data_IF_514071457898
#
_entry.id   IF_514071457898
#
_cell.length_a   1.000
_cell.length_b   1.000
_cell.length_c   1.000
_cell.angle_alpha   90.00
_cell.angle_beta   90.00
_cell.angle_gamma   90.00
#
_symmetry.space_group_name_H-M   'P 1'
#
loop_
_entity.id
_entity.type
_entity.pdbx_description
1 polymer ?
#
# COMPACT_ATOMS: atom_id res chain seq x y z
N UNK A 1 -20.97 11.61 17.64
CA UNK A 1 -20.80 12.63 16.63
C UNK A 1 -19.78 12.74 15.98
N UNK A 2 -19.76 12.82 14.42
CA UNK A 2 -18.61 12.73 13.65
C UNK A 2 -18.10 14.15 13.06
N UNK A 3 -16.92 14.42 12.75
CA UNK A 3 -16.15 15.90 12.78
C UNK A 3 -16.52 16.00 10.81
N UNK A 4 -16.90 17.45 11.08
CA UNK A 4 -16.69 17.75 9.73
C UNK A 4 -16.14 17.33 8.41
N UNK A 5 -14.92 17.54 8.75
CA UNK A 5 -13.83 16.96 7.74
C UNK A 5 -13.92 15.25 7.00
N UNK A 6 -14.98 14.43 8.10
CA UNK A 6 -14.85 13.23 8.05
C UNK A 6 -16.16 12.91 6.71
N UNK A 7 -16.78 14.13 6.09
CA UNK A 7 -18.02 13.93 5.40
C UNK A 7 -17.41 14.37 3.81
N UNK A 8 -16.04 14.46 3.65
CA UNK A 8 -15.53 15.17 2.29
C UNK A 8 -14.78 13.89 1.75
N UNK A 9 -14.43 12.62 3.37
CA UNK A 9 -13.69 11.51 2.32
C UNK A 9 -14.23 10.60 1.31
N UNK A 10 -15.33 10.67 2.25
CA UNK A 10 -16.72 9.75 1.97
C UNK A 10 -16.15 9.44 0.65
N UNK A 11 -16.57 10.51 -0.17
CA UNK A 11 -16.67 10.87 -1.65
C UNK A 11 -15.95 10.24 -2.35
N UNK A 12 -14.23 9.56 -1.90
CA UNK A 12 -13.57 8.80 -3.40
C UNK A 12 -13.44 7.57 -2.57
N UNK A 13 -14.25 6.98 -1.86
CA UNK A 13 -14.39 5.71 -0.55
C UNK A 13 -15.39 4.82 -1.37
N UNK A 14 -14.85 3.57 -2.51
CA UNK A 14 -15.67 2.70 -2.75
C UNK A 14 -15.77 1.50 -1.89
N UNK A 15 -17.18 0.96 -1.64
CA UNK A 15 -16.98 -0.70 -1.10
C UNK A 15 -17.13 -1.36 -2.40
N UNK A 16 -16.35 -2.52 -2.20
CA UNK A 16 -16.88 -3.56 -3.06
C UNK A 16 -16.84 -5.11 -2.19
N UNK A 17 -17.97 -5.95 -3.21
CA UNK A 17 -17.00 -7.46 -2.66
C UNK A 17 -16.45 -7.75 -3.34
N UNK A 18 -14.92 -9.09 -2.75
CA UNK A 18 -14.11 -9.63 -3.05
C UNK A 18 -14.82 -10.53 -3.82
N UNK A 19 -14.44 -12.35 -4.32
CA UNK A 19 -14.71 -12.85 -5.06
C UNK A 19 -14.89 -13.75 -3.57
N UNK A 20 -14.67 -13.81 -2.31
CA UNK A 20 -15.29 -14.25 -0.95
C UNK A 20 -15.99 -14.13 -0.58
N UNK A 21 -16.94 -12.44 -1.60
CA UNK A 21 -18.16 -12.01 -0.55
C UNK A 21 -17.97 -11.16 0.35
N UNK A 22 -16.51 -10.96 0.86
CA UNK A 22 -16.38 -9.63 2.07
C UNK A 22 -16.25 -8.26 1.25
N UNK A 23 -16.64 -7.41 2.52
CA UNK A 23 -16.56 -5.76 1.85
C UNK A 23 -15.11 -5.22 2.11
N UNK A 24 -14.60 -5.00 0.38
CA UNK A 24 -13.19 -4.69 0.67
C UNK A 24 -13.63 -3.14 0.52
N UNK A 25 -12.77 -2.34 1.47
CA UNK A 25 -12.41 -0.82 1.17
C UNK A 25 -11.70 0.02 0.22
N UNK A 26 -11.81 0.74 -1.06
CA UNK A 26 -11.61 1.29 -2.39
C UNK A 26 -11.06 2.65 -1.94
N UNK A 27 -10.33 2.97 -2.37
CA UNK A 27 -9.91 4.24 -2.80
C UNK A 27 -9.34 4.54 -4.11
N UNK A 28 -9.88 5.88 -4.96
CA UNK A 28 -9.93 6.31 -6.22
C UNK A 28 -8.48 7.25 -6.13
N UNK A 29 -7.89 7.55 -7.08
CA UNK A 29 -6.19 7.85 -7.01
C UNK A 29 -6.33 9.14 -6.79
N UNK A 30 -7.74 9.94 -6.93
CA UNK A 30 -8.17 11.58 -6.59
C UNK A 30 -7.98 11.10 -5.38
N UNK A 31 -8.77 10.77 -4.65
CA UNK A 31 -9.00 10.09 -3.19
C UNK A 31 -7.72 9.78 -2.22
N UNK A 32 -6.73 9.30 -2.82
CA UNK A 32 -5.21 8.85 -2.18
C UNK A 32 -4.69 10.13 -2.51
N UNK A 33 -4.75 11.06 -3.78
CA UNK A 33 -3.97 12.24 -3.78
C UNK A 33 -4.37 13.29 -2.56
N UNK A 34 -5.63 13.62 -1.88
CA UNK A 34 -6.14 14.13 -1.27
C UNK A 34 -6.02 13.62 0.19
N UNK A 35 -6.12 12.39 0.69
CA UNK A 35 -5.71 12.04 1.68
C UNK A 35 -4.31 11.90 2.24
N UNK A 36 -3.50 11.90 0.85
CA UNK A 36 -1.94 11.52 1.16
C UNK A 36 -1.86 12.99 1.15
N UNK A 37 -2.20 14.30 0.71
CA UNK A 37 -1.93 15.72 0.21
C UNK A 37 -0.53 15.87 -1.28
N UNK A 38 0.02 14.59 -1.51
CA UNK A 38 0.46 13.99 -2.79
C UNK A 38 0.45 14.29 -4.09
N UNK A 39 0.82 14.95 -5.09
CA UNK A 39 0.00 15.56 -6.38
C UNK A 39 0.04 14.04 -7.06
N UNK A 40 -1.18 14.08 -8.09
CA UNK A 40 -1.98 12.62 -8.91
C UNK A 40 -0.59 12.44 -9.74
N UNK A 41 0.60 13.40 -10.09
CA UNK A 41 1.75 13.01 -11.15
C UNK A 41 2.25 12.34 -10.20
N UNK A 42 2.76 12.51 -8.90
CA UNK A 42 3.53 11.81 -8.15
C UNK A 42 2.96 10.72 -8.06
N UNK A 43 1.71 9.49 -7.73
CA UNK A 43 1.08 9.02 -7.36
C UNK A 43 1.06 7.71 -8.99
N UNK A 44 0.82 8.81 -10.09
CA UNK A 44 1.53 7.93 -11.54
C UNK A 44 2.44 7.22 -10.99
N UNK A 45 3.34 8.13 -11.26
CA UNK A 45 5.09 7.39 -10.98
C UNK A 45 5.07 6.43 -10.44
N UNK A 46 4.66 6.95 -8.72
CA UNK A 46 4.80 5.24 -8.21
C UNK A 46 4.00 4.36 -8.49
N UNK A 47 2.99 4.38 -9.37
CA UNK A 47 1.79 3.64 -10.13
C UNK A 47 2.84 2.73 -11.36
N UNK A 48 3.36 3.86 -12.00
CA UNK A 48 4.61 3.24 -13.47
C UNK A 48 6.20 2.65 -12.46
N UNK A 49 6.46 3.04 -11.56
CA UNK A 49 7.57 2.71 -11.04
C UNK A 49 6.93 1.03 -10.29
N UNK A 50 5.93 0.55 -10.27
CA UNK A 50 5.09 -0.72 -9.44
C UNK A 50 5.09 -0.72 -7.59
N UNK A 51 5.48 0.44 -7.19
CA UNK A 51 5.42 0.67 -5.75
C UNK A 51 4.23 0.70 -5.47
N UNK A 52 3.49 1.18 -6.00
CA UNK A 52 1.52 1.07 -5.77
C UNK A 52 1.10 0.34 -6.94
N UNK A 53 -0.05 -0.84 -6.71
CA UNK A 53 -0.78 -1.23 -7.69
C UNK A 53 -2.32 -1.15 -7.45
N UNK A 54 -3.46 -0.66 -8.82
CA UNK A 54 -4.50 -0.64 -8.55
C UNK A 54 -5.27 -2.07 -8.70
N UNK A 55 -6.90 -2.53 -8.26
CA UNK A 55 -7.26 -3.19 -8.15
C UNK A 55 -7.19 -4.18 -9.34
N UNK A 56 -7.34 -5.79 -9.27
CA UNK A 56 -7.15 -6.06 -10.41
C UNK A 56 -8.52 -5.77 -11.77
N UNK A 57 -8.25 -5.50 -12.90
CA UNK A 57 -9.41 -5.34 -13.65
C UNK A 57 -10.10 -3.72 -13.61
N UNK A 58 -9.64 -2.79 -12.29
CA UNK A 58 -10.00 -1.84 -11.81
C UNK A 58 -8.74 -0.91 -12.14
N UNK A 59 -8.30 -0.03 -13.21
CA UNK A 59 -7.32 0.69 -13.14
C UNK A 59 -7.75 2.32 -12.28
N UNK A 60 -8.27 2.35 -12.07
CA UNK A 60 -8.66 4.01 -11.32
C UNK A 60 -8.94 3.51 -9.44
N UNK A 61 -9.20 2.26 -9.08
CA UNK A 61 -9.41 1.83 -7.94
C UNK A 61 -8.33 1.26 -7.35
N UNK A 62 -8.03 1.57 -5.96
CA UNK A 62 -6.75 1.08 -5.66
C UNK A 62 -7.20 0.07 -3.58
N UNK A 63 -6.42 -0.72 -3.26
CA UNK A 63 -6.99 -1.08 -1.75
C UNK A 63 -6.80 0.00 -1.00
N UNK A 64 -7.92 0.13 0.20
CA UNK A 64 -7.07 0.84 1.24
C UNK A 64 -5.43 1.02 2.11
N UNK A 65 -5.55 0.11 1.99
CA UNK A 65 -3.98 -0.18 2.27
C UNK A 65 -2.71 0.59 1.52
N UNK A 66 -3.31 0.64 0.79
CA UNK A 66 -1.89 1.56 -0.61
C UNK A 66 -1.73 2.83 -0.07
N UNK A 67 -2.43 3.26 0.87
CA UNK A 67 -2.35 4.72 2.13
C UNK A 67 -1.60 4.55 2.68
N UNK A 68 -1.30 3.04 3.63
CA UNK A 68 0.06 3.52 4.60
C UNK A 68 1.08 2.33 3.69
N UNK A 69 1.08 1.80 2.69
CA UNK A 69 2.28 1.69 1.51
C UNK A 69 2.92 2.98 1.02
N UNK A 70 2.02 4.09 0.87
CA UNK A 70 2.00 5.25 0.78
C UNK A 70 3.05 5.84 1.54
N UNK A 71 2.67 5.99 2.65
CA UNK A 71 2.77 6.57 3.94
C UNK A 71 4.51 5.83 4.14
N UNK A 72 4.51 4.29 3.63
CA UNK A 72 5.97 4.01 3.87
C UNK A 72 7.40 4.03 3.06
N UNK A 73 6.67 4.47 1.93
CA UNK A 73 7.55 5.18 0.66
C UNK A 73 7.91 6.03 0.92
N UNK A 74 7.13 7.52 0.94
CA UNK A 74 7.07 8.99 1.96
C UNK A 74 8.25 8.86 2.81
N UNK A 75 8.00 7.90 3.87
CA UNK A 75 9.12 8.09 5.17
C UNK A 75 10.56 7.77 4.92
N UNK A 76 10.29 6.37 3.46
CA UNK A 76 12.03 5.84 3.24
C UNK A 76 12.66 6.89 2.29
N UNK A 77 11.66 7.44 1.58
CA UNK A 77 12.46 8.79 0.25
C UNK A 77 13.17 9.66 1.47
N UNK A 78 12.51 10.19 2.32
CA UNK A 78 12.50 11.38 3.11
C UNK A 78 13.82 11.01 4.55
N UNK A 79 14.11 9.54 4.87
CA UNK A 79 15.21 9.62 5.67
C UNK A 79 16.24 9.09 4.93
N UNK A 80 16.08 8.47 3.69
CA UNK A 80 17.53 8.18 3.03
C UNK A 80 17.71 8.67 1.85
N UNK A 81 17.36 9.61 1.70
CA UNK A 81 17.27 10.65 0.78
C UNK A 81 17.66 9.79 -0.84
N UNK A 82 17.00 8.73 -1.12
CA UNK A 82 16.42 7.99 -2.09
C UNK A 82 15.81 8.33 -3.25
N UNK A 83 15.86 8.45 -4.46
CA UNK A 83 14.41 8.47 -5.49
C UNK A 83 13.46 6.78 -5.31
N UNK A 84 12.55 6.94 -5.82
CA UNK A 84 11.12 6.14 -6.35
C UNK A 84 11.86 4.24 -6.62
N UNK A 85 13.07 4.22 -7.54
CA UNK A 85 13.62 3.25 -8.23
C UNK A 85 14.32 2.59 -7.01
N UNK A 86 14.92 3.40 -6.48
CA UNK A 86 15.89 2.95 -5.29
C UNK A 86 14.73 2.26 -4.10
N UNK A 87 13.58 3.06 -3.57
CA UNK A 87 13.08 2.37 -2.91
C UNK A 87 12.47 1.34 -3.48
N UNK A 88 12.31 1.39 -4.79
CA UNK A 88 11.40 0.03 -5.23
C UNK A 88 12.17 -1.06 -4.96
N UNK A 89 13.84 -1.31 -4.85
CA UNK A 89 14.84 -2.12 -4.30
C UNK A 89 14.68 -2.72 -2.88
N UNK A 90 14.83 -1.67 -2.34
CA UNK A 90 14.89 -1.51 -1.03
C UNK A 90 13.47 -2.44 -0.36
N UNK A 91 12.50 -1.85 -0.80
CA UNK A 91 10.84 -2.95 -0.11
C UNK A 91 11.42 -4.12 -1.39
N UNK A 92 11.47 -4.66 -1.98
CA UNK A 92 12.00 -6.03 -2.94
C UNK A 92 12.88 -6.63 -1.79
N UNK A 93 13.73 -6.02 -1.21
CA UNK A 93 15.17 -6.66 -0.32
C UNK A 93 14.21 -7.12 1.43
N UNK A 94 13.79 -5.81 1.48
CA UNK A 94 13.06 -6.18 2.75
C UNK A 94 11.93 -7.26 2.86
N UNK A 95 11.15 -7.38 1.80
CA UNK A 95 10.52 -8.46 1.34
C UNK A 95 10.62 -10.15 1.47
N UNK A 96 11.82 -10.30 0.40
CA UNK A 96 12.82 -10.97 0.57
C UNK A 96 13.21 -11.62 1.79
N UNK A 97 13.50 -10.89 2.95
CA UNK A 97 14.23 -10.82 4.16
C UNK A 97 13.05 -11.45 5.19
N UNK A 98 12.03 -10.71 5.43
CA UNK A 98 10.45 -11.17 5.93
C UNK A 98 10.33 -12.92 5.81
N UNK A 99 10.35 -12.58 3.80
CA UNK A 99 10.08 -14.09 4.03
C UNK A 99 11.07 -15.51 4.01
N UNK A 100 12.71 -15.14 4.29
CA UNK A 100 13.47 -15.92 4.85
C UNK A 100 13.40 -15.91 6.84
N UNK A 101 13.01 -14.89 7.06
CA UNK A 101 12.59 -15.04 8.24
C UNK A 101 11.70 -15.58 8.94
N UNK A 102 10.24 -16.07 8.14
CA UNK A 102 9.49 -16.75 8.28
C UNK A 102 10.25 -18.27 7.66
N UNK A 103 10.32 -18.66 6.90
CA UNK A 103 11.12 -19.90 6.50
C UNK A 103 12.33 -20.17 7.66
N UNK A 104 12.84 -19.51 8.29
CA UNK A 104 13.82 -19.72 9.26
C UNK A 104 12.79 -20.27 10.68
N UNK A 105 11.81 -19.28 10.74
CA UNK A 105 11.01 -19.55 12.41
C UNK A 105 10.34 -20.70 11.85
N UNK A 106 9.79 -21.00 11.07
CA UNK A 106 9.11 -22.56 10.55
C UNK A 106 9.96 -23.51 10.86
N UNK A 107 11.28 -23.29 10.65
CA UNK A 107 12.29 -24.95 10.50
C UNK A 107 12.71 -24.23 11.84
N UNK A 108 12.68 -23.80 12.49
CA UNK A 108 13.15 -23.57 14.07
C UNK A 108 11.66 -24.36 15.14
N UNK A 109 10.47 -23.90 14.64
CA UNK A 109 9.49 -24.63 15.34
C UNK A 109 9.62 -26.22 14.71
N UNK A 110 9.63 -26.93 13.36
CA UNK A 110 10.18 -28.01 13.68
C UNK A 110 10.52 -28.77 14.35
N UNK A 111 12.00 -28.35 14.57
CA UNK A 111 12.81 -28.93 15.08
C UNK A 111 12.51 -28.75 16.67
N UNK A 112 12.02 -28.04 17.19
CA UNK A 112 12.15 -27.78 18.51
C UNK A 112 10.41 -28.18 19.04
N UNK A 113 9.79 -29.03 18.02
CA UNK A 113 8.65 -29.63 18.39
C UNK A 113 8.83 -30.91 18.23
N UNK A 114 9.51 -31.97 18.12
CA UNK A 114 10.24 -32.68 18.33
C UNK A 114 11.05 -33.17 19.41
#
# INVERSE_FOLDING_TARGET
MMTPGMRSIQKWVVYRKDDSGEEVCCVTLEGLARMTRLSTASLRRMKEEGLIAPIRGEDRLFPQETLRRIAKIERLRNQLRIDLGGIEIILNLMDQLERMEREIAALRRERTGR
#
